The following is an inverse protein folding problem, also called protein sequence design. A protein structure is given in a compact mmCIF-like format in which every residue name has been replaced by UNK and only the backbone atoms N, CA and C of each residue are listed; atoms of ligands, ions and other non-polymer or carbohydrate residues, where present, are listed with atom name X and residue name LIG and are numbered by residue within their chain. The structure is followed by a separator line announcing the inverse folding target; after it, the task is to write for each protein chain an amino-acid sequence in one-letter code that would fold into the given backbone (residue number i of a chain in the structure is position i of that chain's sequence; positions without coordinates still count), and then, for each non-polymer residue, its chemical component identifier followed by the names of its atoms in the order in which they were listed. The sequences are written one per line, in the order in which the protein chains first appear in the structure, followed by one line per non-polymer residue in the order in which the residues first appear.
data_IF_282451779122
#
_entry.id   IF_282451779122
#
_cell.length_a   1.000
_cell.length_b   1.000
_cell.length_c   1.000
_cell.angle_alpha   90.00
_cell.angle_beta   90.00
_cell.angle_gamma   90.00
#
_symmetry.space_group_name_H-M   'P 1'
#
loop_
_entity.id
_entity.type
_entity.pdbx_description
1 polymer ?
#
# COMPACT_ATOMS: atom_id res chain seq x y z
N UNK A 1 43.27 -1.68 -11.01
CA UNK A 1 42.08 -2.69 -10.92
C UNK A 1 41.16 -1.89 -11.17
N UNK A 2 40.11 -1.90 -11.61
CA UNK A 2 38.62 -1.99 -12.24
C UNK A 2 38.09 -2.16 -10.63
N UNK A 3 37.37 -1.31 -9.95
CA UNK A 3 36.38 -1.37 -9.15
C UNK A 3 35.08 -1.80 -9.77
N UNK A 4 34.34 -2.96 -8.93
CA UNK A 4 33.43 -3.81 -9.52
C UNK A 4 32.60 -3.70 -8.31
N UNK A 5 32.29 -2.27 -8.13
CA UNK A 5 31.55 -2.14 -6.53
C UNK A 5 30.42 -0.83 -7.20
N UNK A 6 29.50 -1.40 -7.44
CA UNK A 6 28.74 -0.53 -8.37
C UNK A 6 27.59 0.11 -6.98
N UNK A 7 27.60 1.21 -6.73
CA UNK A 7 26.60 2.02 -5.94
C UNK A 7 25.05 1.04 -6.00
N UNK A 8 24.06 0.82 -4.47
CA UNK A 8 22.83 0.56 -5.39
C UNK A 8 21.86 1.36 -5.97
N UNK A 9 21.28 0.92 -6.84
CA UNK A 9 20.40 1.81 -7.26
C UNK A 9 18.89 1.68 -6.90
N UNK A 10 18.39 2.76 -6.65
CA UNK A 10 16.79 2.65 -6.57
C UNK A 10 15.84 2.79 -7.35
N UNK A 11 14.91 2.14 -7.81
CA UNK A 11 14.16 2.20 -8.96
C UNK A 11 12.63 2.50 -7.70
N UNK A 12 12.67 3.23 -8.20
CA UNK A 12 10.84 4.18 -8.14
C UNK A 12 10.20 4.02 -9.00
N UNK A 13 8.47 3.00 -8.95
CA UNK A 13 7.74 2.50 -9.85
C UNK A 13 6.22 3.37 -9.02
N UNK A 14 5.58 4.44 -10.19
CA UNK A 14 4.55 5.18 -9.37
C UNK A 14 3.75 4.54 -10.51
N UNK A 15 2.52 4.50 -10.14
CA UNK A 15 1.45 3.87 -10.69
C UNK A 15 0.36 4.81 -10.67
N UNK A 16 0.06 5.11 -11.73
CA UNK A 16 -0.41 6.49 -12.79
C UNK A 16 -2.18 5.66 -12.74
N UNK A 17 -3.15 6.65 -12.52
CA UNK A 17 -4.56 6.16 -12.93
C UNK A 17 -5.40 5.50 -11.48
N UNK A 18 -4.81 6.05 -10.61
CA UNK A 18 -5.61 5.77 -9.23
C UNK A 18 -5.51 4.92 -8.62
N UNK A 19 -5.07 3.80 -7.68
CA UNK A 19 -4.52 3.03 -7.23
C UNK A 19 -5.39 3.63 -5.83
N UNK A 20 -6.47 1.97 -5.80
CA UNK A 20 -7.59 2.01 -4.69
C UNK A 20 -6.74 1.01 -3.88
N UNK A 21 -5.66 2.40 -2.87
CA UNK A 21 -5.35 1.92 -2.00
C UNK A 21 -6.11 0.76 -0.55
N UNK A 22 -7.23 1.16 -0.73
CA UNK A 22 -7.76 0.41 0.61
C UNK A 22 -8.63 -0.75 -0.01
N UNK A 23 -8.34 -0.81 -1.44
CA UNK A 23 -8.22 -2.52 -1.48
C UNK A 23 -6.79 -2.42 -2.02
N UNK A 24 -6.02 -2.64 -1.69
CA UNK A 24 -4.51 -2.80 -2.05
C UNK A 24 -4.08 -3.41 -0.72
N UNK A 25 -4.14 -2.56 0.16
CA UNK A 25 -3.99 -2.88 1.71
C UNK A 25 -4.97 -2.80 2.44
N UNK A 26 -5.79 -3.79 2.73
CA UNK A 26 -7.58 -3.63 3.21
C UNK A 26 -7.47 -3.55 4.83
N UNK A 27 -7.99 -2.89 5.57
CA UNK A 27 -8.39 -2.42 6.76
C UNK A 27 -9.56 -3.89 7.47
N UNK A 28 -9.51 -5.03 7.29
CA UNK A 28 -10.42 -5.88 6.96
C UNK A 28 -10.89 -6.23 8.19
N UNK A 29 -11.16 -5.71 9.67
CA UNK A 29 -11.89 -5.44 10.55
C UNK A 29 -12.65 -4.11 10.69
N UNK A 30 -12.27 -3.09 9.59
CA UNK A 30 -13.12 -2.04 10.16
C UNK A 30 -14.60 -1.92 9.27
N UNK A 31 -15.34 -1.93 9.87
CA UNK A 31 -16.61 -1.85 9.76
C UNK A 31 -17.36 -0.70 8.99
N UNK A 32 -16.85 0.62 8.65
CA UNK A 32 -16.15 1.82 8.11
C UNK A 32 -16.07 1.13 6.24
N UNK A 33 -15.17 0.40 6.52
CA UNK A 33 -14.47 -0.15 4.56
C UNK A 33 -15.64 -0.82 3.73
N UNK A 34 -16.31 -2.15 5.06
CA UNK A 34 -17.49 -2.24 4.52
C UNK A 34 -18.96 -1.79 4.22
N UNK A 35 -19.17 -0.47 5.21
CA UNK A 35 -20.51 0.06 4.95
C UNK A 35 -19.95 1.57 3.68
N UNK A 36 -18.97 1.66 3.48
CA UNK A 36 -18.38 2.86 2.84
C UNK A 36 -18.16 1.93 0.97
N UNK A 37 -17.76 0.77 0.89
CA UNK A 37 -17.56 0.45 -0.24
C UNK A 37 -18.52 -0.76 -0.48
N UNK A 38 -19.81 -0.86 -0.90
CA UNK A 38 -20.67 -1.82 -0.92
C UNK A 38 -20.43 -2.44 -2.53
N UNK A 39 -19.60 -1.67 -3.25
CA UNK A 39 -19.91 -2.25 -5.02
C UNK A 39 -18.31 -3.10 -5.21
N UNK A 40 -16.94 -2.61 -4.04
CA UNK A 40 -16.01 -2.94 -4.31
C UNK A 40 -15.38 -3.09 -3.13
N UNK A 41 -15.75 -4.07 -1.84
CA UNK A 41 -15.59 -4.28 -0.95
C UNK A 41 -15.09 -5.74 -1.57
N UNK A 42 -13.87 -6.59 -0.59
CA UNK A 42 -13.42 -7.85 -0.70
C UNK A 42 -14.12 -8.22 0.39
N UNK A 43 -14.39 -9.79 0.77
CA UNK A 43 -14.88 -10.34 1.76
C UNK A 43 -14.24 -10.72 2.71
N UNK A 44 -14.55 -11.06 4.15
CA UNK A 44 -13.19 -10.94 5.12
C UNK A 44 -12.38 -12.68 4.53
N UNK A 45 -13.04 -13.01 3.59
CA UNK A 45 -12.52 -14.60 3.86
C UNK A 45 -11.27 -14.50 2.89
N UNK A 46 -11.52 -13.89 1.43
CA UNK A 46 -10.94 -13.74 0.33
C UNK A 46 -9.49 -12.91 0.57
N UNK A 47 -9.21 -12.61 1.70
CA UNK A 47 -8.32 -11.45 2.26
C UNK A 47 -7.46 -12.07 2.54
N UNK A 48 -6.16 -11.95 1.90
CA UNK A 48 -4.65 -12.26 2.80
C UNK A 48 -4.47 -11.53 4.08
N UNK A 49 -4.22 -12.41 5.28
CA UNK A 49 -3.95 -11.69 6.35
C UNK A 49 -2.61 -11.07 6.25
N UNK A 50 -2.17 -9.72 7.07
CA UNK A 50 -1.17 -9.77 7.30
C UNK A 50 -1.21 -9.92 8.91
N UNK A 51 -0.43 -11.23 9.87
CA UNK A 51 -0.69 -11.99 10.56
C UNK A 51 0.10 -10.82 11.95
N UNK A 52 1.45 -10.24 11.34
CA UNK A 52 1.98 -8.84 12.12
C UNK A 52 1.31 -7.80 12.63
N UNK A 53 0.13 -7.39 12.01
CA UNK A 53 -0.80 -6.47 12.34
C UNK A 53 -2.19 -6.84 12.47
N UNK A 54 -2.05 -8.38 13.06
CA UNK A 54 -3.55 -8.68 13.69
C UNK A 54 -3.94 -8.07 15.50
N UNK A 55 -3.09 -7.35 16.00
CA UNK A 55 -3.02 -7.03 17.15
C UNK A 55 -3.06 -4.98 17.03
N UNK A 56 -2.70 -4.83 15.95
CA UNK A 56 -3.11 -3.53 15.51
C UNK A 56 -4.68 -2.94 16.17
N UNK A 57 -4.91 -1.55 16.12
CA UNK A 57 -6.31 -1.09 16.22
C UNK A 57 -7.16 -1.34 15.18
N UNK A 58 -6.57 -1.34 13.37
CA UNK A 58 -6.89 -2.06 12.99
C UNK A 58 -6.26 -2.84 11.95
N UNK A 59 -6.48 -4.17 12.45
CA UNK A 59 -5.62 -5.13 11.23
C UNK A 59 -5.76 -5.26 9.41
N UNK A 60 -4.47 -5.72 9.00
CA UNK A 60 -4.29 -5.25 7.86
C UNK A 60 -4.06 -6.83 6.90
N UNK A 61 -4.51 -6.41 5.59
CA UNK A 61 -4.51 -7.39 4.58
C UNK A 61 -4.03 -7.12 3.40
N UNK A 62 -3.70 -7.67 2.33
CA UNK A 62 -4.07 -8.01 1.02
C UNK A 62 -4.72 -8.29 -0.15
N UNK A 63 -5.29 -7.80 -0.94
CA UNK A 63 -5.93 -8.14 -1.87
C UNK A 63 -5.83 -9.63 -2.36
N UNK A 64 -6.82 -10.29 -2.96
CA UNK A 64 -6.98 -11.69 -3.17
C UNK A 64 -5.54 -12.09 -4.16
N UNK A 65 -5.30 -11.31 -5.00
CA UNK A 65 -4.53 -11.08 -6.23
C UNK A 65 -2.88 -10.38 -5.85
N UNK A 66 -2.54 -10.88 -4.19
CA UNK A 66 -1.10 -9.94 -4.21
C UNK A 66 -0.22 -11.21 -3.50
N UNK A 67 -1.20 -12.65 -3.84
CA UNK A 67 0.01 -13.63 -3.07
C UNK A 67 1.34 -13.61 -3.27
N UNK A 68 1.64 -13.09 -4.61
CA UNK A 68 3.55 -13.27 -4.73
C UNK A 68 4.21 -11.60 -3.85
N UNK A 69 3.35 -10.89 -3.86
CA UNK A 69 3.82 -10.08 -2.45
C UNK A 69 3.76 -10.36 -1.37
N UNK A 70 2.73 -11.17 -0.70
CA UNK A 70 3.02 -11.84 0.45
C UNK A 70 4.04 -12.61 0.94
N UNK A 71 4.08 -13.37 0.10
CA UNK A 71 5.57 -14.30 -0.26
C UNK A 71 6.27 -13.49 0.49
N UNK A 72 7.08 -12.44 -0.93
CA UNK A 72 8.17 -11.07 -0.06
C UNK A 72 7.94 -10.49 1.45
N UNK A 73 6.40 -9.77 1.47
CA UNK A 73 6.32 -9.12 2.91
C UNK A 73 6.76 -10.36 3.87
N UNK A 74 6.25 -11.75 4.22
CA UNK A 74 6.42 -12.72 4.87
C UNK A 74 8.36 -12.94 4.89
N UNK A 75 9.10 -12.68 3.85
CA UNK A 75 10.36 -13.18 4.10
C UNK A 75 10.85 -11.58 4.69
N UNK A 76 10.41 -10.61 4.63
CA UNK A 76 10.90 -9.32 5.22
C UNK A 76 11.16 -8.30 3.90
N UNK A 77 10.94 -8.85 2.56
CA UNK A 77 11.54 -7.86 1.76
C UNK A 77 10.49 -6.84 1.09
N UNK A 78 9.15 -6.89 1.79
CA UNK A 78 8.26 -5.93 1.67
C UNK A 78 8.05 -4.60 2.85
N UNK A 79 7.75 -3.66 2.46
CA UNK A 79 7.22 -2.91 4.28
C UNK A 79 6.08 -2.07 3.78
N UNK A 80 5.10 -1.83 3.74
CA UNK A 80 3.84 -1.37 3.69
C UNK A 80 3.66 -0.15 4.62
N UNK A 81 3.91 1.15 3.62
CA UNK A 81 3.85 2.28 4.42
C UNK A 81 2.33 3.21 4.44
N UNK A 82 2.09 3.09 5.69
CA UNK A 82 0.74 4.25 5.49
C UNK A 82 0.47 5.08 5.67
N UNK A 83 -0.41 6.16 5.66
CA UNK A 83 -0.79 8.02 6.22
C UNK A 83 0.37 8.60 5.50
N UNK A 84 1.05 8.35 4.58
CA UNK A 84 1.62 8.74 3.97
C UNK A 84 1.20 10.10 3.15
N UNK A 85 1.75 11.60 3.43
CA UNK A 85 0.92 12.41 3.25
C UNK A 85 1.59 13.66 2.93
N UNK A 86 1.05 15.15 3.40
CA UNK A 86 1.81 16.52 3.34
C UNK A 86 0.64 17.01 3.99
N UNK A 87 0.91 18.20 5.44
CA UNK A 87 -0.19 18.86 5.90
C UNK A 87 -1.24 20.12 5.09
N UNK A 88 -2.06 19.51 4.85
CA UNK A 88 -3.24 20.54 4.23
C UNK A 88 -2.92 20.45 2.56
N UNK A 89 -2.67 19.21 2.24
CA UNK A 89 -3.04 18.57 0.94
C UNK A 89 -4.24 18.69 0.53
N UNK A 90 -4.13 19.12 -0.53
CA UNK A 90 -5.88 19.60 -1.43
C UNK A 90 -5.80 17.87 -1.88
N UNK A 91 -7.51 17.85 -2.00
CA UNK A 91 -8.12 16.99 -2.51
C UNK A 91 -7.94 16.38 -4.49
N UNK A 92 -6.67 17.23 -4.80
CA UNK A 92 -7.02 17.28 -6.80
C UNK A 92 -5.14 16.67 -6.71
N UNK A 93 -5.84 15.41 -7.47
CA UNK A 93 -4.64 14.49 -8.04
C UNK A 93 -3.71 15.13 -8.56
N UNK A 94 -3.90 15.87 -9.62
CA UNK A 94 -2.55 16.63 -10.36
C UNK A 94 -1.75 17.34 -9.77
N UNK A 95 -2.36 18.38 -9.20
CA UNK A 95 -1.58 19.44 -8.04
C UNK A 95 -0.76 18.68 -6.79
N UNK A 96 -1.41 17.66 -6.78
CA UNK A 96 -0.65 16.84 -4.97
C UNK A 96 0.65 16.38 -6.11
N UNK A 97 0.59 15.64 -6.98
CA UNK A 97 1.53 15.13 -7.94
C UNK A 97 2.53 16.47 -7.81
N UNK A 98 2.28 17.44 -8.87
CA UNK A 98 3.68 18.45 -8.91
C UNK A 98 4.01 19.32 -8.12
N UNK A 99 3.19 19.05 -6.36
CA UNK A 99 4.09 19.18 -4.90
C UNK A 99 4.91 18.15 -4.61
N UNK A 100 4.83 16.86 -4.68
CA UNK A 100 5.29 15.93 -4.78
C UNK A 100 6.88 15.86 -5.62
N UNK A 101 6.35 16.06 -6.47
CA UNK A 101 7.83 16.12 -7.62
C UNK A 101 8.71 17.06 -8.10
N UNK A 102 8.17 18.38 -7.10
CA UNK A 102 9.08 19.16 -7.20
C UNK A 102 9.76 19.77 -5.60
N UNK A 103 9.15 19.22 -4.73
CA UNK A 103 10.44 19.20 -3.37
C UNK A 103 11.12 17.87 -3.36
#
# INVERSE_FOLDING_TARGET
MTSTKKDPVIVVLQLTGGNDYFNTVIPYDNPLYYDNRPYVKYEREDIIKLEDTKDWAEPLGFMPQMGPIKELYDQGNVAVIHGVGYKDSPRSHFRSMDIWHTC
#
